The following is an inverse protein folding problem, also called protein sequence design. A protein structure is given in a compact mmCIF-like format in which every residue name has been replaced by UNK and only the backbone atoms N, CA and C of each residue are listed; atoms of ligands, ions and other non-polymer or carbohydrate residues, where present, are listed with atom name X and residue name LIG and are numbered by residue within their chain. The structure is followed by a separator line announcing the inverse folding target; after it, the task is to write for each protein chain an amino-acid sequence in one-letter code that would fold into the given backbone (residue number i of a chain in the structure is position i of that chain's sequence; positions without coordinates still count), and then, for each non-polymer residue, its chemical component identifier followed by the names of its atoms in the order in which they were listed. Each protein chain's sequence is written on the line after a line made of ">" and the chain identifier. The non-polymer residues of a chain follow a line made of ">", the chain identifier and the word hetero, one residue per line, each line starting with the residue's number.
data_IF_025126524095
#
_entry.id   IF_025126524095
#
_cell.length_a   1.000
_cell.length_b   1.000
_cell.length_c   1.000
_cell.angle_alpha   90.00
_cell.angle_beta   90.00
_cell.angle_gamma   90.00
#
_symmetry.space_group_name_H-M   'P 1'
#
loop_
_entity.id
_entity.type
_entity.pdbx_description
1 polymer ?
#
# COMPACT_ATOMS: atom_id res chain seq x y z
N UNK A 1 14.20 18.15 -6.93
CA UNK A 1 15.13 16.94 -6.02
C UNK A 1 16.91 16.86 -6.36
N UNK A 2 17.05 16.14 -5.07
CA UNK A 2 18.69 15.95 -5.25
C UNK A 2 18.89 14.95 -6.67
N UNK A 3 20.01 15.53 -7.47
CA UNK A 3 20.70 15.01 -8.66
C UNK A 3 21.84 16.29 -8.26
N UNK A 4 23.31 15.52 -7.80
CA UNK A 4 24.34 16.29 -7.92
C UNK A 4 24.81 16.73 -9.40
N UNK A 5 24.08 15.97 -10.08
CA UNK A 5 24.88 16.45 -11.59
C UNK A 5 24.24 17.59 -12.32
N UNK A 6 23.14 18.00 -11.65
CA UNK A 6 22.38 18.98 -12.19
C UNK A 6 22.43 20.34 -11.36
N UNK A 7 23.26 19.85 -10.21
CA UNK A 7 22.83 20.67 -8.90
C UNK A 7 24.31 20.82 -8.12
N UNK A 8 25.78 20.48 -8.71
CA UNK A 8 26.26 21.16 -7.97
C UNK A 8 26.71 22.46 -7.65
N UNK A 9 26.64 22.99 -8.11
CA UNK A 9 26.55 24.61 -7.93
C UNK A 9 26.16 24.86 -6.93
N UNK A 10 24.98 24.12 -6.07
CA UNK A 10 24.01 24.66 -5.60
C UNK A 10 23.95 23.28 -4.36
N UNK A 11 24.91 22.83 -3.79
CA UNK A 11 25.82 22.18 -2.86
C UNK A 11 26.53 22.63 -2.17
N UNK A 12 26.11 22.66 -0.56
CA UNK A 12 26.75 23.49 0.21
C UNK A 12 26.49 22.13 1.65
N UNK A 13 27.22 22.60 2.49
CA UNK A 13 27.09 21.70 3.59
C UNK A 13 27.73 22.64 5.43
N UNK A 14 26.66 22.93 6.05
CA UNK A 14 26.89 23.51 7.27
C UNK A 14 26.83 22.79 8.26
N UNK A 15 27.59 22.50 9.47
CA UNK A 15 27.88 21.54 10.79
C UNK A 15 26.80 22.88 11.63
N UNK A 16 25.13 22.52 11.75
CA UNK A 16 24.39 22.93 12.31
C UNK A 16 24.79 22.90 13.91
N UNK A 17 25.40 21.73 14.40
CA UNK A 17 25.53 21.66 15.77
C UNK A 17 26.58 20.20 16.23
N UNK A 18 26.59 20.23 17.52
CA UNK A 18 27.46 19.13 18.34
C UNK A 18 26.72 18.66 19.02
N UNK A 19 26.51 17.27 19.45
CA UNK A 19 25.30 16.23 20.71
C UNK A 19 27.03 15.55 20.52
N UNK A 20 26.78 15.28 22.37
CA UNK A 20 27.70 14.30 23.06
C UNK A 20 26.53 12.84 23.48
N UNK A 21 27.01 11.59 23.43
CA UNK A 21 25.95 10.73 23.75
C UNK A 21 26.38 10.29 24.95
N UNK A 22 25.59 9.54 25.45
CA UNK A 22 25.60 8.56 26.66
C UNK A 22 27.34 7.76 27.24
N UNK A 23 28.12 7.63 25.88
CA UNK A 23 29.26 6.99 25.97
C UNK A 23 30.53 8.10 26.44
N UNK A 24 29.85 9.31 25.79
CA UNK A 24 30.30 10.62 25.82
C UNK A 24 31.11 10.88 24.62
N UNK A 25 31.02 10.35 23.12
CA UNK A 25 31.38 10.51 21.89
C UNK A 25 30.27 11.50 21.49
N UNK A 26 31.38 12.42 21.06
CA UNK A 26 31.02 13.68 20.42
C UNK A 26 30.48 13.58 18.70
N UNK A 27 29.52 13.66 18.45
CA UNK A 27 28.99 13.73 16.95
C UNK A 27 28.98 15.23 16.27
N UNK A 28 28.88 15.22 15.46
CA UNK A 28 28.47 16.47 14.37
C UNK A 28 27.62 16.70 13.70
N UNK A 29 26.47 16.95 13.87
CA UNK A 29 24.92 17.47 13.21
C UNK A 29 25.63 18.21 11.11
N UNK A 30 25.67 17.64 10.39
CA UNK A 30 26.40 17.99 9.27
C UNK A 30 24.94 17.78 8.43
N UNK A 31 24.13 19.10 7.93
CA UNK A 31 23.39 19.32 7.35
C UNK A 31 23.70 19.47 5.81
N UNK A 32 23.18 18.70 5.00
CA UNK A 32 23.94 18.88 3.69
C UNK A 32 22.65 19.18 2.88
N UNK A 33 22.78 20.46 1.83
CA UNK A 33 22.29 21.32 0.94
C UNK A 33 22.60 20.71 -0.83
N UNK A 34 21.16 20.06 -1.42
CA UNK A 34 21.52 20.12 -2.71
C UNK A 34 20.37 20.37 -3.10
N UNK A 35 20.30 21.85 -4.18
CA UNK A 35 18.83 22.17 -4.63
C UNK A 35 18.31 22.41 -3.45
N UNK A 36 16.88 21.82 -3.56
CA UNK A 36 15.77 22.43 -2.70
C UNK A 36 15.67 21.39 -1.38
N UNK A 37 16.77 20.29 -1.69
CA UNK A 37 16.62 18.96 -0.83
C UNK A 37 17.56 19.31 -0.23
N UNK A 38 17.54 18.76 1.30
CA UNK A 38 18.17 19.11 2.84
C UNK A 38 18.53 17.54 3.52
N UNK A 39 19.22 17.14 4.06
CA UNK A 39 19.43 15.81 4.67
C UNK A 39 20.43 16.57 5.74
N UNK A 40 20.29 16.00 6.77
CA UNK A 40 21.78 15.68 7.98
C UNK A 40 21.69 14.42 8.62
N UNK A 41 23.41 14.48 8.45
CA UNK A 41 24.40 12.94 8.68
C UNK A 41 25.34 13.64 9.92
N UNK A 42 24.97 12.61 10.71
CA UNK A 42 25.55 12.44 11.86
C UNK A 42 26.74 11.71 12.07
N UNK A 43 28.54 12.58 11.90
CA UNK A 43 29.44 12.03 11.98
C UNK A 43 30.46 12.68 13.36
N UNK A 44 31.15 11.39 13.95
CA UNK A 44 32.22 11.89 14.72
C UNK A 44 33.68 11.82 14.20
N UNK A 45 34.26 12.74 14.91
CA UNK A 45 35.63 13.54 14.53
C UNK A 45 36.67 11.73 13.62
N UNK A 46 36.36 11.12 14.35
CA UNK A 46 37.41 10.04 13.99
C UNK A 46 36.91 9.34 12.69
N UNK A 47 35.67 9.70 12.09
CA UNK A 47 35.03 9.45 10.71
C UNK A 47 35.74 10.30 9.47
N UNK A 48 35.83 11.65 9.77
CA UNK A 48 36.08 13.00 9.10
C UNK A 48 37.72 12.78 8.98
N UNK A 49 38.60 12.13 10.13
CA UNK A 49 39.73 11.64 9.63
C UNK A 49 40.34 10.52 8.62
N UNK A 50 39.12 9.49 8.91
CA UNK A 50 39.27 8.41 8.34
C UNK A 50 38.97 8.80 6.60
N UNK A 51 37.79 9.64 6.11
CA UNK A 51 37.81 10.32 5.19
C UNK A 51 38.90 10.92 4.76
N UNK A 52 39.84 12.31 5.49
CA UNK A 52 40.70 12.90 4.93
C UNK A 52 41.89 12.08 4.34
N UNK A 53 42.16 10.99 5.27
CA UNK A 53 43.29 10.21 5.09
C UNK A 53 43.30 9.42 3.71
N UNK A 54 41.85 9.07 2.99
CA UNK A 54 41.76 8.65 1.66
C UNK A 54 41.80 9.61 0.82
N UNK A 55 41.11 11.01 1.37
CA UNK A 55 41.23 12.34 0.08
C UNK A 55 42.40 12.65 0.04
N UNK A 56 43.81 12.33 1.23
CA UNK A 56 45.27 12.85 0.88
C UNK A 56 45.66 11.71 0.05
N UNK A 57 45.28 11.10 0.17
CA UNK A 57 45.59 9.17 -0.68
C UNK A 57 45.83 9.42 -2.16
N UNK A 58 44.76 9.43 -2.37
CA UNK A 58 43.57 9.17 -3.48
C UNK A 58 43.48 10.64 -4.58
N UNK A 59 42.98 11.97 -4.01
CA UNK A 59 42.85 12.86 -4.26
C UNK A 59 43.59 14.04 -4.43
N UNK A 60 44.68 13.97 -3.84
CA UNK A 60 45.54 15.39 -3.54
C UNK A 60 45.45 16.49 -2.94
N UNK A 61 44.78 16.03 -1.76
CA UNK A 61 44.27 16.79 -0.68
C UNK A 61 45.17 16.66 0.42
N UNK A 62 45.36 18.72 0.70
CA UNK A 62 46.57 18.70 1.54
C UNK A 62 46.28 17.89 2.82
N UNK A 63 47.30 17.94 3.38
CA UNK A 63 47.09 17.35 5.32
C UNK A 63 46.92 18.17 6.00
N UNK A 64 47.05 19.37 5.96
CA UNK A 64 47.03 20.72 6.78
C UNK A 64 46.06 21.05 6.93
N UNK A 65 44.78 20.82 6.16
CA UNK A 65 43.40 21.46 6.24
C UNK A 65 42.40 20.52 7.03
N UNK A 66 42.33 19.18 7.76
CA UNK A 66 41.78 19.44 8.78
C UNK A 66 42.19 19.39 10.34
N UNK A 67 41.10 19.82 10.55
CA UNK A 67 41.41 20.16 12.28
C UNK A 67 42.07 19.60 12.91
N UNK A 68 43.33 19.46 13.71
CA UNK A 68 44.18 18.40 14.81
C UNK A 68 43.52 17.85 15.93
N UNK A 69 44.09 16.86 15.82
CA UNK A 69 43.76 15.57 17.17
C UNK A 69 43.59 16.04 17.67
N UNK A 70 43.00 16.38 19.41
CA UNK A 70 43.37 16.77 20.36
C UNK A 70 43.19 15.65 21.67
N UNK A 71 44.36 15.70 22.28
CA UNK A 71 44.00 13.98 23.28
C UNK A 71 43.71 14.70 24.70
N UNK A 72 43.97 15.63 25.28
CA UNK A 72 43.38 16.28 26.70
C UNK A 72 42.53 17.58 26.54
N UNK A 73 41.25 17.83 26.94
CA UNK A 73 40.79 18.45 26.98
C UNK A 73 39.60 18.48 25.76
N UNK A 74 39.83 17.74 25.23
CA UNK A 74 38.48 17.63 23.56
C UNK A 74 37.13 17.49 24.14
N UNK A 75 36.51 17.23 25.63
CA UNK A 75 35.13 17.47 25.49
C UNK A 75 34.84 18.46 26.11
N UNK A 76 35.96 19.64 26.31
CA UNK A 76 35.27 21.17 26.94
C UNK A 76 34.60 21.77 25.63
N UNK A 77 33.47 22.39 26.24
CA UNK A 77 32.61 23.27 24.79
C UNK A 77 33.19 23.82 24.25
N UNK A 78 33.93 24.95 24.22
CA UNK A 78 34.79 25.85 23.46
C UNK A 78 35.56 25.05 22.56
N UNK A 79 35.65 23.75 22.79
CA UNK A 79 36.66 22.77 22.07
C UNK A 79 35.78 22.62 21.31
N UNK A 80 35.06 22.03 21.63
CA UNK A 80 34.06 21.60 20.41
C UNK A 80 33.88 22.37 19.71
N UNK A 81 33.09 23.50 20.36
CA UNK A 81 32.86 24.46 19.04
C UNK A 81 34.01 24.76 18.05
N UNK A 82 34.87 24.94 18.71
CA UNK A 82 35.91 25.93 17.85
C UNK A 82 36.04 24.38 17.00
N UNK A 83 36.15 23.10 17.21
CA UNK A 83 36.42 22.35 15.95
C UNK A 83 35.20 21.55 15.09
N UNK A 84 34.15 22.01 15.34
CA UNK A 84 32.85 22.62 14.96
C UNK A 84 32.87 23.41 13.92
N UNK A 85 33.03 24.48 14.13
CA UNK A 85 33.64 25.73 13.04
C UNK A 85 34.93 25.11 12.81
N UNK A 86 35.91 24.53 12.57
CA UNK A 86 36.85 24.60 11.54
C UNK A 86 36.57 22.95 10.70
N UNK A 87 35.68 22.31 11.17
CA UNK A 87 35.42 21.00 10.34
C UNK A 87 34.27 21.26 9.69
N UNK A 88 33.39 22.78 9.58
CA UNK A 88 32.65 22.83 8.42
C UNK A 88 33.65 23.90 7.29
N UNK A 89 34.39 24.80 7.84
CA UNK A 89 35.30 25.34 6.73
C UNK A 89 36.13 24.10 6.62
N UNK A 90 36.48 23.04 7.00
CA UNK A 90 37.17 21.86 5.87
C UNK A 90 36.27 21.27 4.92
N UNK A 91 35.26 20.96 5.41
CA UNK A 91 34.26 20.02 4.21
C UNK A 91 33.75 21.17 3.40
N UNK A 92 33.57 22.37 3.45
CA UNK A 92 33.40 23.69 2.34
C UNK A 92 34.44 23.54 1.35
N UNK A 93 35.83 24.07 2.03
CA UNK A 93 36.81 23.51 1.38
C UNK A 93 36.84 22.41 0.06
N UNK A 94 36.93 21.22 1.08
CA UNK A 94 36.88 20.31 0.07
C UNK A 94 35.80 19.60 -0.97
N UNK A 95 34.44 20.21 -0.45
CA UNK A 95 33.36 20.07 -1.74
C UNK A 95 33.86 21.00 -2.72
N UNK A 96 34.07 22.32 -2.74
CA UNK A 96 35.16 23.64 -3.63
C UNK A 96 35.93 23.07 -4.22
N UNK A 97 36.58 22.33 -3.91
CA UNK A 97 37.91 21.51 -4.24
C UNK A 97 37.48 20.81 -5.59
N UNK A 98 37.03 19.59 -5.07
CA UNK A 98 36.29 18.39 -5.28
C UNK A 98 35.26 18.62 -6.41
N UNK A 99 34.53 19.76 -6.58
CA UNK A 99 33.09 20.05 -7.00
C UNK A 99 32.88 19.12 -8.71
N UNK A 100 33.79 19.24 -9.39
CA UNK A 100 33.74 18.68 -10.77
C UNK A 100 34.30 16.84 -10.58
N UNK A 101 35.07 16.51 -9.78
CA UNK A 101 35.32 15.08 -9.56
C UNK A 101 34.78 14.35 -8.30
N UNK A 102 33.73 14.61 -7.77
CA UNK A 102 32.94 14.42 -6.37
C UNK A 102 33.14 12.94 -6.12
N UNK A 103 34.59 12.59 -5.37
CA UNK A 103 35.01 11.20 -4.69
C UNK A 103 34.02 10.41 -4.45
N UNK A 104 33.98 9.35 -4.47
CA UNK A 104 33.10 8.01 -3.41
C UNK A 104 33.10 7.95 -2.12
N UNK A 105 34.26 7.98 -1.44
CA UNK A 105 34.14 8.16 -0.09
C UNK A 105 33.45 9.66 0.40
N UNK A 106 33.37 10.35 -0.48
CA UNK A 106 33.13 12.21 0.16
C UNK A 106 31.24 11.47 -0.23
N UNK A 107 30.65 11.40 -0.97
CA UNK A 107 29.45 11.08 -1.21
C UNK A 107 28.80 9.91 -0.28
N UNK A 108 29.89 8.93 -0.09
CA UNK A 108 29.59 7.51 1.36
C UNK A 108 29.59 8.58 2.77
N UNK A 109 30.19 9.47 2.80
CA UNK A 109 30.48 10.03 3.88
C UNK A 109 29.18 11.20 4.28
N UNK A 110 29.05 12.01 3.18
CA UNK A 110 27.51 12.87 3.17
C UNK A 110 26.32 11.82 2.71
N UNK A 111 26.03 10.75 2.92
CA UNK A 111 24.95 9.96 2.61
C UNK A 111 24.51 10.01 1.55
N UNK A 112 25.09 10.67 0.18
CA UNK A 112 24.04 11.19 -1.06
C UNK A 112 23.59 9.38 -1.60
N UNK A 113 23.95 8.55 -1.72
CA UNK A 113 23.64 7.33 -2.24
C UNK A 113 22.29 6.98 -1.51
N UNK A 114 21.45 7.85 -0.08
CA UNK A 114 20.06 7.82 0.30
C UNK A 114 19.21 8.69 -0.26
N UNK A 115 19.90 9.65 -1.01
CA UNK A 115 18.89 10.66 -1.82
C UNK A 115 19.23 11.67 -2.51
N UNK A 116 20.63 11.40 -3.27
CA UNK A 116 20.73 11.72 -4.80
C UNK A 116 20.51 10.32 -5.89
N UNK A 117 19.18 10.97 -6.91
CA UNK A 117 18.94 10.15 -8.01
C UNK A 117 19.73 9.10 -8.71
N UNK A 118 21.22 9.73 -8.88
CA UNK A 118 22.05 9.01 -9.70
C UNK A 118 22.72 7.91 -9.29
N UNK A 119 23.18 8.38 -7.94
CA UNK A 119 23.26 6.97 -6.66
C UNK A 119 22.61 6.44 -6.10
N UNK A 120 21.17 6.54 -5.96
CA UNK A 120 20.24 5.37 -5.93
C UNK A 120 19.65 5.17 -7.03
N UNK A 121 20.09 5.04 -8.11
CA UNK A 121 20.01 4.19 -9.54
C UNK A 121 21.07 3.65 -9.80
N UNK A 122 22.13 4.39 -9.74
CA UNK A 122 23.43 3.67 -9.44
C UNK A 122 23.48 2.47 -8.55
N UNK A 123 23.09 2.26 -7.55
CA UNK A 123 23.08 1.18 -6.07
C UNK A 123 21.59 0.01 -6.40
N UNK A 124 20.60 0.64 -7.12
CA UNK A 124 19.87 -0.30 -7.64
C UNK A 124 19.92 -0.80 -9.11
N UNK A 125 20.83 -0.53 -10.20
CA UNK A 125 22.02 -1.47 -10.87
C UNK A 125 22.79 -2.26 -10.17
N UNK A 126 23.12 -1.64 -9.47
CA UNK A 126 24.01 -2.84 -8.78
C UNK A 126 23.13 -4.04 -8.14
N UNK A 127 22.70 -3.71 -7.49
CA UNK A 127 21.72 -4.60 -6.78
C UNK A 127 21.03 -5.75 -7.57
N UNK A 128 20.40 -5.40 -8.79
CA UNK A 128 19.83 -5.77 -9.93
C UNK A 128 20.44 -6.88 -10.94
N UNK A 129 21.84 -6.46 -10.95
CA UNK A 129 22.81 -7.07 -11.47
C UNK A 129 23.26 -7.84 -10.76
N UNK A 130 23.57 -8.75 -9.57
CA UNK A 130 24.02 -9.33 -8.91
C UNK A 130 22.50 -10.32 -8.07
N UNK A 131 21.42 -9.70 -8.15
CA UNK A 131 20.58 -10.79 -7.30
C UNK A 131 19.51 -10.69 -7.99
N UNK A 132 18.84 -9.72 -9.36
CA UNK A 132 17.88 -9.78 -10.26
C UNK A 132 17.18 -11.05 -10.78
N UNK A 133 17.97 -11.55 -10.97
CA UNK A 133 17.51 -13.26 -11.57
C UNK A 133 16.86 -13.70 -10.58
N UNK A 134 17.58 -14.07 -9.10
CA UNK A 134 17.10 -14.47 -7.64
C UNK A 134 15.48 -14.06 -7.65
N UNK A 135 15.64 -12.76 -7.46
CA UNK A 135 14.00 -11.57 -7.17
C UNK A 135 13.22 -12.23 -8.02
N UNK A 136 13.31 -12.34 -9.37
CA UNK A 136 12.66 -12.53 -10.27
C UNK A 136 11.71 -14.26 -10.62
N UNK A 137 12.92 -14.89 -9.84
CA UNK A 137 12.71 -16.35 -10.04
C UNK A 137 11.57 -17.11 -9.09
N UNK A 138 11.69 -16.43 -7.70
CA UNK A 138 11.06 -16.53 -6.57
C UNK A 138 9.48 -16.21 -6.83
N UNK A 139 9.25 -15.79 -7.58
CA UNK A 139 7.70 -15.11 -8.00
C UNK A 139 7.63 -13.81 -6.76
N UNK A 140 8.48 -13.62 -6.33
CA UNK A 140 8.25 -12.95 -4.90
C UNK A 140 8.10 -11.30 -5.65
N UNK A 141 7.13 -10.32 -4.64
CA UNK A 141 6.75 -9.21 -4.38
C UNK A 141 7.98 -8.22 -4.46
N UNK A 142 8.19 -7.81 -5.28
CA UNK A 142 9.77 -6.41 -4.83
C UNK A 142 8.76 -5.05 -4.73
N UNK A 143 9.58 -4.80 -3.37
CA UNK A 143 8.97 -3.57 -3.04
C UNK A 143 9.53 -2.33 -3.49
N UNK A 144 9.51 -1.52 -4.27
CA UNK A 144 9.67 -0.09 -3.95
C UNK A 144 9.35 0.74 -3.49
N UNK A 145 10.00 1.60 -2.76
CA UNK A 145 9.83 2.87 -2.22
C UNK A 145 9.29 3.96 -3.32
N UNK A 146 9.16 5.33 -3.13
CA UNK A 146 8.30 6.15 -3.83
C UNK A 146 9.80 7.10 -4.16
N UNK A 147 10.57 6.78 -3.50
CA UNK A 147 12.06 7.85 -3.86
C UNK A 147 12.95 7.20 -4.70
N UNK A 148 12.78 5.93 -4.95
CA UNK A 148 13.12 4.80 -5.76
C UNK A 148 12.95 4.60 -7.18
N UNK A 149 11.24 4.86 -7.50
CA UNK A 149 10.59 5.16 -8.47
C UNK A 149 10.56 6.24 -9.32
N UNK A 150 11.15 7.52 -8.19
CA UNK A 150 10.91 8.99 -8.37
C UNK A 150 12.57 8.98 -9.42
N UNK A 151 13.79 8.11 -8.35
CA UNK A 151 14.74 8.60 -8.98
C UNK A 151 14.43 7.25 -10.49
N UNK A 152 14.21 6.52 -10.85
CA UNK A 152 13.90 6.16 -11.90
C UNK A 152 13.40 6.48 -13.13
N UNK A 153 12.34 7.13 -12.74
CA UNK A 153 11.65 8.18 -13.20
C UNK A 153 12.81 9.38 -14.04
N UNK A 154 13.27 10.02 -13.11
CA UNK A 154 14.43 11.15 -13.86
C UNK A 154 15.15 10.73 -14.69
N UNK A 155 15.75 9.26 -14.11
CA UNK A 155 17.23 9.07 -14.67
C UNK A 155 16.57 8.59 -16.34
N UNK A 156 15.06 8.13 -16.50
CA UNK A 156 14.62 7.84 -17.81
C UNK A 156 14.68 9.25 -18.82
N UNK A 157 14.43 10.02 -17.63
CA UNK A 157 14.21 11.82 -18.96
C UNK A 157 15.90 12.57 -19.48
N UNK A 158 16.98 11.90 -18.53
CA UNK A 158 18.56 12.26 -19.01
C UNK A 158 19.11 11.23 -20.03
N UNK A 159 19.86 11.76 -21.08
CA UNK A 159 20.52 10.63 -21.91
C UNK A 159 21.27 9.79 -21.22
N UNK A 160 21.05 8.71 -21.64
CA UNK A 160 22.24 7.42 -21.23
C UNK A 160 23.84 7.81 -21.65
N UNK A 161 24.70 7.67 -20.77
CA UNK A 161 25.94 8.00 -21.27
C UNK A 161 26.33 6.72 -21.02
N UNK A 162 27.39 5.70 -21.61
CA UNK A 162 27.59 3.94 -21.75
C UNK A 162 28.57 4.16 -20.45
N UNK A 163 28.02 3.52 -20.15
CA UNK A 163 28.98 3.28 -18.20
C UNK A 163 29.99 2.36 -18.95
N UNK A 164 31.24 2.90 -18.33
CA UNK A 164 32.57 1.95 -18.45
C UNK A 164 32.49 0.61 -17.55
N UNK A 165 31.81 1.01 -16.98
CA UNK A 165 31.65 -0.55 -16.01
C UNK A 165 30.00 -0.77 -16.36
N UNK A 166 29.47 -2.33 -16.78
CA UNK A 166 28.66 -3.00 -16.96
C UNK A 166 28.15 -2.97 -15.68
N UNK A 167 28.10 -2.89 -14.35
CA UNK A 167 27.49 -3.35 -13.21
C UNK A 167 26.67 -1.97 -12.75
N UNK A 168 27.09 -0.56 -13.15
CA UNK A 168 26.44 0.25 -12.87
C UNK A 168 25.28 0.91 -14.09
N UNK A 169 25.44 -0.23 -14.96
CA UNK A 169 24.76 0.18 -16.34
C UNK A 169 22.84 0.13 -16.07
N UNK A 170 22.61 1.38 -16.06
CA UNK A 170 20.99 1.45 -15.72
C UNK A 170 19.97 0.82 -16.75
N UNK A 171 20.32 -0.13 -17.81
CA UNK A 171 20.05 -1.17 -18.17
C UNK A 171 19.42 -2.32 -17.75
N UNK A 172 20.52 -2.97 -16.41
CA UNK A 172 19.87 -4.26 -15.72
C UNK A 172 18.80 -3.11 -14.37
N UNK A 173 18.36 -1.99 -14.25
CA UNK A 173 16.90 -1.81 -13.73
C UNK A 173 15.96 -1.99 -14.86
N UNK A 174 16.16 -1.51 -15.87
CA UNK A 174 15.32 -1.26 -16.67
C UNK A 174 15.05 -2.86 -17.12
N UNK A 175 15.46 -3.98 -17.19
CA UNK A 175 15.46 -5.09 -17.55
C UNK A 175 14.63 -5.81 -16.41
N UNK A 176 14.84 -5.50 -15.47
CA UNK A 176 14.36 -5.76 -13.76
C UNK A 176 12.90 -5.26 -14.02
N UNK A 177 12.99 -4.22 -13.96
CA UNK A 177 11.24 -3.17 -13.94
C UNK A 177 10.47 -3.89 -15.38
N UNK A 178 10.96 -4.26 -16.28
CA UNK A 178 10.24 -4.91 -17.57
C UNK A 178 9.76 -6.07 -17.51
N UNK A 179 10.44 -7.38 -15.98
CA UNK A 179 10.37 -8.34 -16.11
C UNK A 179 9.41 -8.79 -15.15
N UNK A 180 9.55 -7.92 -13.71
CA UNK A 180 9.03 -7.96 -12.68
C UNK A 180 7.48 -7.77 -12.61
N UNK A 181 6.74 -9.36 -12.24
CA UNK A 181 5.30 -9.77 -12.24
C UNK A 181 4.67 -8.97 -10.90
N UNK A 182 5.32 -8.80 -9.94
CA UNK A 182 4.75 -8.66 -8.38
C UNK A 182 5.25 -6.97 -8.07
N UNK A 183 4.75 -5.98 -7.91
CA UNK A 183 5.43 -5.12 -7.54
C UNK A 183 4.41 -4.50 -6.42
N UNK A 184 5.17 -3.79 -5.45
CA UNK A 184 4.78 -3.24 -4.74
C UNK A 184 5.31 -2.06 -4.25
N UNK A 185 4.57 -1.03 -4.05
CA UNK A 185 5.10 0.41 -3.64
C UNK A 185 4.76 1.21 -2.57
N UNK A 186 5.47 1.13 -1.59
CA UNK A 186 5.23 1.73 -0.43
C UNK A 186 5.62 3.61 -0.55
N UNK A 187 4.62 4.48 -0.29
CA UNK A 187 4.53 5.46 -0.01
C UNK A 187 4.29 6.16 1.76
N UNK A 188 4.11 7.32 1.98
CA UNK A 188 4.01 7.95 2.91
C UNK A 188 4.40 9.21 3.29
N UNK A 189 3.84 10.04 4.13
CA UNK A 189 3.56 11.55 4.22
C UNK A 189 4.52 12.54 5.14
N UNK A 190 5.63 11.48 5.66
CA UNK A 190 6.42 11.87 6.67
C UNK A 190 8.26 11.74 6.16
N UNK A 191 8.75 12.83 6.63
CA UNK A 191 10.02 13.14 6.19
C UNK A 191 10.96 12.05 6.04
N UNK A 192 11.24 11.52 4.81
CA UNK A 192 12.24 10.22 4.65
C UNK A 192 13.69 10.27 5.09
N UNK A 193 13.76 9.97 6.25
CA UNK A 193 14.89 9.74 7.31
C UNK A 193 14.91 11.20 7.75
N UNK A 194 16.46 11.53 7.87
CA UNK A 194 17.13 13.09 8.43
C UNK A 194 16.80 14.06 7.28
N UNK A 195 15.51 13.93 6.27
CA UNK A 195 15.58 15.05 5.01
C UNK A 195 14.50 15.51 5.16
N UNK A 196 14.32 16.73 4.03
CA UNK A 196 13.21 16.99 3.98
C UNK A 196 12.19 16.70 2.47
N UNK A 197 12.58 15.52 2.26
CA UNK A 197 11.53 14.71 1.12
C UNK A 197 10.72 14.09 2.00
N UNK A 198 9.39 13.75 1.40
CA UNK A 198 8.41 13.28 1.65
C UNK A 198 7.74 12.15 -0.11
N UNK A 199 7.73 11.02 0.48
CA UNK A 199 7.25 10.52 -0.39
C UNK A 199 6.22 10.52 -1.37
N UNK A 200 5.09 11.42 -0.96
CA UNK A 200 3.65 11.74 -1.69
C UNK A 200 3.82 12.82 -2.24
N UNK A 201 4.98 13.95 -2.25
CA UNK A 201 5.29 14.64 -2.86
C UNK A 201 5.93 14.60 -4.12
N UNK A 202 6.39 13.38 -4.39
CA UNK A 202 7.18 13.28 -5.16
C UNK A 202 6.69 11.92 -6.76
N UNK A 203 6.37 12.81 -7.58
CA UNK A 203 5.82 12.30 -9.22
C UNK A 203 7.19 11.35 -9.46
N UNK A 204 6.07 9.96 -10.16
CA UNK A 204 6.92 8.77 -10.49
C UNK A 204 6.02 8.36 -11.58
N UNK A 205 6.69 8.00 -12.82
CA UNK A 205 6.21 7.29 -13.53
C UNK A 205 6.41 5.53 -13.46
N UNK A 206 5.40 4.87 -14.24
CA UNK A 206 5.40 3.11 -14.60
C UNK A 206 5.58 2.65 -15.60
N UNK A 207 5.71 3.49 -16.69
CA UNK A 207 5.69 2.82 -18.01
C UNK A 207 6.88 2.26 -18.47
N UNK A 208 8.10 1.47 -17.59
CA UNK A 208 9.15 0.44 -17.54
C UNK A 208 8.33 -1.01 -17.21
N UNK A 209 7.12 -1.19 -16.58
CA UNK A 209 6.82 -2.22 -15.99
C UNK A 209 5.67 -2.54 -16.59
N UNK A 210 6.35 -3.44 -17.47
CA UNK A 210 5.32 -3.95 -18.64
C UNK A 210 4.87 -5.52 -18.89
N UNK A 211 5.28 -6.29 -17.08
CA UNK A 211 4.89 -7.61 -17.38
C UNK A 211 4.38 -7.79 -16.13
N UNK A 212 3.93 -6.74 -14.95
CA UNK A 212 2.73 -6.49 -13.71
C UNK A 212 1.94 -7.23 -13.95
N UNK A 213 1.52 -8.29 -13.49
CA UNK A 213 -0.02 -9.20 -13.03
C UNK A 213 -0.54 -8.89 -12.11
N UNK A 214 0.34 -8.24 -10.45
CA UNK A 214 -0.03 -8.09 -9.38
C UNK A 214 0.30 -6.40 -8.83
N UNK A 215 -0.26 -5.30 -8.96
CA UNK A 215 0.13 -4.21 -8.08
C UNK A 215 -0.88 -3.96 -6.89
N UNK A 216 0.30 -3.65 -5.85
CA UNK A 216 0.16 -3.34 -4.17
C UNK A 216 0.45 -1.92 -4.37
N UNK A 217 -0.19 -1.17 -3.69
CA UNK A 217 -0.06 0.10 -3.42
C UNK A 217 -0.20 0.80 -2.16
N UNK A 218 0.41 1.02 -0.74
CA UNK A 218 0.39 1.43 0.48
C UNK A 218 1.06 2.81 0.69
N UNK A 219 -0.11 3.61 1.34
CA UNK A 219 0.11 4.56 2.02
C UNK A 219 0.65 5.56 0.68
N UNK A 220 -0.01 5.44 -0.62
CA UNK A 220 0.46 6.72 -1.68
C UNK A 220 -0.52 7.65 -1.91
N UNK A 221 -0.11 8.60 -1.95
CA UNK A 221 -0.71 9.77 -3.04
C UNK A 221 -0.85 9.54 -4.77
N UNK A 222 -2.14 8.63 -5.25
CA UNK A 222 -2.75 8.39 -6.90
C UNK A 222 -1.79 9.39 -7.45
N UNK A 223 -2.77 10.41 -7.29
CA UNK A 223 -2.59 11.74 -7.87
C UNK A 223 -0.93 12.17 -8.34
N UNK A 224 0.31 11.51 -7.73
CA UNK A 224 1.71 11.51 -7.85
C UNK A 224 1.92 10.58 -9.06
N UNK A 225 1.14 9.36 -9.84
CA UNK A 225 1.62 8.22 -10.01
C UNK A 225 0.98 8.82 -11.89
N UNK A 226 1.97 8.66 -13.12
CA UNK A 226 1.58 8.82 -14.45
C UNK A 226 2.35 7.77 -15.34
N UNK A 227 1.88 7.97 -16.24
CA UNK A 227 2.04 6.50 -17.33
C UNK A 227 1.93 5.42 -16.86
N UNK A 228 0.59 5.16 -16.10
CA UNK A 228 0.07 3.35 -15.64
C UNK A 228 -0.16 2.94 -16.85
N UNK A 229 -0.35 3.13 -17.99
CA UNK A 229 -1.30 2.60 -19.34
C UNK A 229 -0.50 1.15 -19.58
N UNK A 230 1.20 1.15 -19.35
CA UNK A 230 1.25 -0.47 -19.98
C UNK A 230 0.78 -1.51 -18.85
N UNK A 231 0.26 -1.37 -17.59
CA UNK A 231 -0.60 -2.25 -16.65
C UNK A 231 -1.73 -1.91 -16.60
N UNK A 232 -2.94 -1.41 -17.17
CA UNK A 232 -3.92 -1.81 -17.89
C UNK A 232 -3.81 -3.18 -18.69
N UNK A 233 -2.92 -3.42 -19.43
CA UNK A 233 -3.13 -4.52 -20.15
C UNK A 233 -2.61 -5.72 -19.11
N UNK A 234 -2.34 -5.59 -18.44
CA UNK A 234 -0.88 -7.20 -18.11
C UNK A 234 -1.90 -7.65 -16.17
N UNK A 235 -2.20 -6.25 -15.61
CA UNK A 235 -2.43 -6.75 -14.04
C UNK A 235 -3.61 -7.26 -14.11
N UNK A 236 -3.81 -7.96 -13.33
CA UNK A 236 -4.96 -9.06 -12.82
C UNK A 236 -5.30 -8.44 -11.43
N UNK A 237 -4.59 -8.42 -10.32
CA UNK A 237 -4.88 -8.12 -9.25
C UNK A 237 -4.31 -6.36 -8.97
N UNK A 238 -5.37 -5.61 -8.19
CA UNK A 238 -4.49 -4.46 -7.72
C UNK A 238 -5.00 -4.49 -6.13
N UNK A 239 -4.68 -3.86 -5.71
CA UNK A 239 -4.54 -3.64 -3.86
C UNK A 239 -3.89 -2.39 -3.54
N UNK A 240 -4.80 -1.71 -3.11
CA UNK A 240 -4.54 0.24 -2.69
C UNK A 240 -5.26 0.39 -1.04
N UNK A 241 -4.27 0.43 -0.36
CA UNK A 241 -4.36 0.23 1.27
C UNK A 241 -3.97 1.37 1.37
N UNK A 242 -5.24 2.18 2.30
CA UNK A 242 -4.50 3.38 3.28
C UNK A 242 -4.10 4.59 2.40
N UNK A 243 -4.37 4.68 1.23
CA UNK A 243 -4.15 5.72 0.12
C UNK A 243 -4.83 7.16 0.18
N UNK A 244 -6.13 7.05 0.92
CA UNK A 244 -7.35 8.05 0.99
C UNK A 244 -7.78 8.54 -0.50
N UNK A 245 -8.08 7.21 -1.22
CA UNK A 245 -8.44 7.02 -2.16
C UNK A 245 -10.33 7.80 -2.07
N UNK A 246 -11.18 8.46 -2.64
CA UNK A 246 -12.09 8.97 -2.49
C UNK A 246 -13.18 8.04 -3.58
N UNK A 247 -12.56 7.73 -5.05
CA UNK A 247 -13.29 6.70 -5.81
C UNK A 247 -12.16 6.53 -5.96
N UNK A 248 -12.73 4.77 -6.74
CA UNK A 248 -11.81 3.98 -7.59
C UNK A 248 -11.19 4.67 -9.05
N UNK A 249 -11.86 6.14 -9.37
CA UNK A 249 -11.29 6.22 -10.46
C UNK A 249 -9.74 7.28 -10.37
N UNK A 250 -9.55 7.82 -9.22
CA UNK A 250 -8.21 8.22 -8.57
C UNK A 250 -7.10 7.55 -8.49
N UNK A 251 -7.01 5.97 -8.80
CA UNK A 251 -5.79 5.34 -9.00
C UNK A 251 -6.01 4.26 -10.57
N UNK A 252 -7.17 4.62 -11.30
CA UNK A 252 -7.66 3.70 -12.32
C UNK A 252 -7.24 4.75 -13.35
N UNK A 253 -7.22 5.98 -12.95
CA UNK A 253 -7.37 6.87 -14.34
C UNK A 253 -6.46 8.17 -13.46
N UNK A 254 -5.54 7.92 -12.22
CA UNK A 254 -4.35 8.35 -11.94
C UNK A 254 -3.60 9.00 -13.18
N UNK A 255 -3.18 8.66 -14.21
CA UNK A 255 -2.66 9.33 -15.08
C UNK A 255 -3.31 10.51 -16.22
N UNK A 256 -4.68 10.37 -16.11
CA UNK A 256 -5.07 11.38 -16.82
C UNK A 256 -6.01 12.94 -15.73
N UNK A 257 -4.94 12.31 -14.74
CA UNK A 257 -5.17 14.28 -13.43
C UNK A 257 -5.13 15.12 -14.40
N UNK A 258 -3.76 14.78 -15.26
CA UNK A 258 -2.64 15.71 -15.98
C UNK A 258 -2.96 15.90 -17.28
N UNK A 259 -4.05 15.40 -18.33
CA UNK A 259 -4.79 15.55 -19.34
C UNK A 259 -5.79 16.04 -19.10
N UNK A 260 -6.27 16.94 -19.80
CA UNK A 260 -7.74 17.80 -20.58
C UNK A 260 -8.72 16.41 -21.01
N UNK A 261 -9.46 16.93 -20.02
CA UNK A 261 -11.06 15.70 -20.15
C UNK A 261 -11.07 15.91 -21.87
N UNK A 262 -10.68 14.95 -22.48
CA UNK A 262 -11.83 14.85 -23.22
C UNK A 262 -12.79 13.93 -23.53
N UNK A 263 -14.07 13.97 -24.04
CA UNK A 263 -15.33 13.40 -23.51
C UNK A 263 -15.85 12.19 -23.79
N UNK A 264 -14.69 11.48 -24.50
CA UNK A 264 -14.95 10.32 -24.95
C UNK A 264 -14.09 9.48 -24.03
N UNK A 265 -14.41 8.30 -23.54
CA UNK A 265 -13.67 7.33 -22.79
C UNK A 265 -13.62 6.22 -24.01
N UNK A 266 -11.61 6.50 -23.96
CA UNK A 266 -10.83 5.62 -25.03
C UNK A 266 -10.81 4.07 -24.19
N UNK A 267 -11.24 3.35 -25.46
CA UNK A 267 -10.83 1.85 -24.89
C UNK A 267 -9.41 1.54 -24.21
N UNK A 268 -8.82 2.55 -24.42
CA UNK A 268 -7.29 2.72 -23.51
C UNK A 268 -7.44 2.63 -22.07
N UNK A 269 -8.61 3.19 -21.62
CA UNK A 269 -8.83 3.13 -20.13
C UNK A 269 -9.31 2.10 -19.09
N UNK A 270 -9.79 1.24 -19.91
CA UNK A 270 -10.60 -0.45 -19.29
C UNK A 270 -9.40 -1.25 -18.86
N UNK A 271 -9.49 -1.85 -17.96
CA UNK A 271 -8.73 -2.62 -17.29
C UNK A 271 -9.37 -3.68 -17.32
N UNK A 272 -8.81 -4.77 -18.56
CA UNK A 272 -9.74 -5.57 -19.45
C UNK A 272 -9.35 -6.78 -18.55
N UNK A 273 -7.98 -6.96 -17.51
CA UNK A 273 -7.32 -8.03 -17.29
C UNK A 273 -8.01 -8.36 -15.60
N UNK A 274 -7.90 -7.22 -15.07
CA UNK A 274 -8.45 -6.90 -13.73
C UNK A 274 -9.96 -8.00 -13.27
N UNK A 275 -8.85 -8.85 -12.22
CA UNK A 275 -9.91 -9.81 -11.38
C UNK A 275 -10.19 -9.59 -10.33
N UNK A 276 -9.67 -8.92 -9.30
CA UNK A 276 -9.39 -8.90 -8.33
C UNK A 276 -9.06 -7.14 -7.87
N UNK A 277 -9.64 -6.58 -6.31
CA UNK A 277 -9.51 -5.07 -6.22
C UNK A 277 -9.53 -4.99 -5.16
N UNK A 278 -8.48 -5.16 -4.15
CA UNK A 278 -8.67 -4.61 -2.39
C UNK A 278 -8.43 -3.23 -2.73
N UNK A 279 -9.50 -2.08 -2.42
CA UNK A 279 -9.27 -0.74 -1.66
C UNK A 279 -9.36 -0.53 -0.44
N UNK A 280 -9.31 -1.81 0.52
CA UNK A 280 -9.51 -1.21 1.82
C UNK A 280 -8.63 -0.03 2.51
N UNK A 281 -9.40 0.25 3.61
CA UNK A 281 -9.02 1.42 4.40
C UNK A 281 -8.78 2.48 3.63
N UNK A 282 -9.25 2.86 2.71
CA UNK A 282 -9.52 4.03 2.30
C UNK A 282 -10.50 5.18 2.80
N UNK A 283 -11.11 6.28 1.52
CA UNK A 283 -12.06 7.01 1.66
C UNK A 283 -13.07 6.93 0.76
N UNK A 284 -13.32 6.00 -0.08
CA UNK A 284 -13.99 5.49 -0.91
C UNK A 284 -15.66 5.75 -0.60
N UNK A 285 -16.39 6.42 -1.46
CA UNK A 285 -17.81 6.51 -0.81
C UNK A 285 -18.46 5.73 -2.06
N UNK A 286 -18.30 5.59 -3.51
CA UNK A 286 -19.11 5.31 -4.49
C UNK A 286 -18.01 3.99 -4.83
N UNK A 287 -18.56 3.01 -5.93
CA UNK A 287 -18.22 2.17 -6.66
C UNK A 287 -18.72 1.83 -8.19
N UNK A 288 -19.36 3.00 -8.67
CA UNK A 288 -20.24 2.89 -9.86
C UNK A 288 -18.82 3.20 -10.93
N UNK A 289 -17.70 3.40 -10.82
CA UNK A 289 -16.84 3.60 -12.21
C UNK A 289 -16.20 1.95 -12.43
N UNK A 290 -16.20 1.21 -10.95
CA UNK A 290 -15.73 -0.14 -11.26
C UNK A 290 -16.56 -0.98 -12.45
N UNK A 291 -17.91 -0.79 -12.63
CA UNK A 291 -18.70 -1.19 -13.82
C UNK A 291 -17.71 -1.01 -15.17
N UNK A 292 -17.07 0.13 -15.32
CA UNK A 292 -16.90 0.42 -16.74
C UNK A 292 -15.43 0.09 -16.46
N UNK A 293 -15.14 0.73 -15.98
CA UNK A 293 -13.15 0.39 -15.57
C UNK A 293 -12.66 -0.92 -15.49
N UNK A 294 -13.34 -1.67 -14.91
CA UNK A 294 -13.40 -3.30 -14.47
C UNK A 294 -13.93 -4.54 -14.78
N UNK A 295 -14.55 -4.61 -16.27
CA UNK A 295 -15.91 -5.02 -16.67
C UNK A 295 -15.77 -6.64 -16.01
N UNK A 296 -14.78 -6.89 -15.84
CA UNK A 296 -14.09 -8.86 -15.50
C UNK A 296 -13.84 -8.82 -14.35
N UNK A 297 -14.04 -8.09 -13.40
CA UNK A 297 -13.91 -8.24 -12.07
C UNK A 297 -14.02 -9.37 -11.44
N UNK A 298 -14.03 -9.78 -10.15
CA UNK A 298 -14.84 -10.96 -9.71
C UNK A 298 -14.59 -11.16 -8.16
N UNK A 299 -13.64 -10.20 -7.56
CA UNK A 299 -13.50 -10.06 -6.29
C UNK A 299 -13.41 -8.44 -5.96
N UNK A 300 -14.09 -8.18 -4.99
CA UNK A 300 -14.27 -6.68 -4.57
C UNK A 300 -13.96 -6.70 -3.20
N UNK A 301 -13.27 -6.35 -2.96
CA UNK A 301 -13.05 -5.86 -1.27
C UNK A 301 -12.37 -4.13 -0.85
N UNK A 302 -13.69 -3.57 -0.25
CA UNK A 302 -13.75 -2.48 0.00
C UNK A 302 -13.74 -2.00 1.51
N UNK A 303 -13.22 -3.38 2.20
CA UNK A 303 -13.70 -2.83 3.64
C UNK A 303 -12.82 -1.40 4.10
N UNK A 304 -13.53 -0.52 5.35
CA UNK A 304 -12.89 -0.21 5.93
C UNK A 304 -13.04 1.44 5.48
N UNK A 305 -14.11 1.83 4.69
CA UNK A 305 -14.12 2.85 3.51
C UNK A 305 -15.43 3.76 4.02
N UNK A 306 -15.85 4.71 3.53
CA UNK A 306 -17.10 5.31 3.78
C UNK A 306 -18.37 5.57 2.90
N UNK A 307 -19.00 4.01 2.43
CA UNK A 307 -19.70 3.79 1.23
C UNK A 307 -21.14 3.58 2.50
N UNK A 308 -22.30 4.34 1.93
CA UNK A 308 -23.32 4.45 2.74
C UNK A 308 -24.53 3.67 2.26
N UNK A 309 -24.52 3.19 0.68
CA UNK A 309 -25.67 2.85 -0.08
C UNK A 309 -24.76 1.85 -0.80
N UNK A 310 -25.31 0.82 -1.01
CA UNK A 310 -24.70 -0.72 -2.20
C UNK A 310 -25.90 0.01 -4.04
N UNK A 311 -24.64 0.29 -4.43
CA UNK A 311 -25.05 0.47 -6.11
C UNK A 311 -24.92 -0.46 -6.53
N UNK A 312 -25.83 0.13 -7.94
CA UNK A 312 -25.73 -1.19 -9.47
C UNK A 312 -25.01 -1.55 -9.81
N UNK A 313 -24.60 -3.04 -9.71
CA UNK A 313 -23.03 -3.78 -10.38
C UNK A 313 -23.62 -4.78 -10.64
N UNK A 314 -25.07 -4.75 -11.41
CA UNK A 314 -25.55 -5.59 -12.50
C UNK A 314 -24.04 -6.01 -14.00
N UNK A 315 -23.99 -4.92 -14.28
CA UNK A 315 -22.78 -4.68 -15.28
C UNK A 315 -21.56 -5.37 -14.95
N UNK A 316 -21.15 -6.15 -13.72
CA UNK A 316 -20.02 -6.66 -13.37
C UNK A 316 -20.88 -8.07 -13.15
N UNK A 317 -21.13 -9.23 -14.36
CA UNK A 317 -21.68 -10.20 -14.67
C UNK A 317 -20.28 -11.29 -14.22
N UNK A 318 -19.64 -10.84 -14.08
CA UNK A 318 -18.71 -12.15 -13.13
C UNK A 318 -18.25 -12.03 -11.56
N UNK A 319 -18.68 -10.86 -11.28
CA UNK A 319 -18.80 -10.63 -9.68
C UNK A 319 -19.30 -11.84 -8.90
N UNK A 320 -18.58 -12.65 -8.54
CA UNK A 320 -18.87 -13.52 -7.31
C UNK A 320 -18.48 -13.12 -5.74
N UNK A 321 -17.81 -12.36 -5.98
CA UNK A 321 -17.40 -11.71 -4.07
C UNK A 321 -17.26 -10.18 -3.69
N UNK A 322 -18.18 -9.96 -3.09
CA UNK A 322 -18.21 -8.42 -2.50
C UNK A 322 -17.87 -8.03 -0.96
N UNK A 323 -17.00 -7.77 -0.82
CA UNK A 323 -16.16 -7.22 0.66
C UNK A 323 -16.80 -5.57 1.08
N UNK A 324 -17.55 -5.76 1.96
CA UNK A 324 -18.19 -4.42 2.10
C UNK A 324 -17.87 -3.88 3.98
N UNK A 325 -17.42 -4.67 4.24
CA UNK A 325 -17.23 -4.59 5.73
C UNK A 325 -16.46 -3.49 6.23
N UNK A 326 -17.29 -2.96 7.60
CA UNK A 326 -16.63 -1.82 8.03
C UNK A 326 -16.74 -0.62 7.47
N UNK A 327 -18.41 -0.26 7.07
CA UNK A 327 -18.44 0.50 6.26
C UNK A 327 -19.78 1.54 6.81
N UNK A 328 -20.48 2.26 6.20
CA UNK A 328 -21.34 3.25 6.74
C UNK A 328 -22.98 2.89 6.36
N UNK A 329 -23.26 1.72 5.68
CA UNK A 329 -24.32 1.17 5.38
C UNK A 329 -25.50 0.80 6.38
N UNK A 330 -26.30 1.82 6.18
CA UNK A 330 -27.86 1.81 7.08
C UNK A 330 -28.80 0.97 6.26
N UNK A 331 -29.22 1.22 5.47
CA UNK A 331 -29.83 1.01 4.61
C UNK A 331 -29.69 0.10 3.00
N UNK A 332 -30.58 -0.59 2.72
CA UNK A 332 -30.34 -1.89 1.84
C UNK A 332 -31.52 -2.27 1.05
N UNK A 333 -31.65 -1.78 -0.27
CA UNK A 333 -32.89 -1.71 -0.89
C UNK A 333 -32.22 -2.84 -2.38
N UNK A 334 -33.68 -3.46 -2.35
CA UNK A 334 -33.36 -4.30 -4.26
C UNK A 334 -32.31 -4.76 -4.42
N UNK A 335 -31.28 -5.24 -3.46
CA UNK A 335 -29.90 -6.11 -3.93
C UNK A 335 -29.96 -6.77 -4.72
N UNK A 336 -31.45 -7.49 -5.25
CA UNK A 336 -31.35 -8.97 -6.13
C UNK A 336 -31.19 -7.91 -7.23
N UNK A 337 -31.79 -6.96 -7.67
CA UNK A 337 -31.70 -6.00 -8.76
C UNK A 337 -30.35 -5.42 -8.86
N UNK A 338 -29.37 -4.96 -7.80
CA UNK A 338 -27.88 -4.32 -7.89
C UNK A 338 -26.56 -5.31 -7.96
N UNK A 339 -27.33 -6.73 -7.41
CA UNK A 339 -25.41 -7.32 -7.11
C UNK A 339 -25.94 -8.57 -8.17
N UNK A 340 -26.44 -8.99 -8.86
CA UNK A 340 -26.44 -10.35 -9.64
C UNK A 340 -26.28 -11.31 -9.17
N UNK A 341 -25.12 -12.31 -9.73
CA UNK A 341 -25.30 -13.63 -9.42
C UNK A 341 -24.35 -13.78 -8.04
N UNK A 342 -24.33 -12.82 -7.30
CA UNK A 342 -23.38 -12.63 -6.26
C UNK A 342 -23.51 -13.97 -5.20
N UNK A 343 -21.96 -14.44 -5.33
CA UNK A 343 -21.52 -16.05 -4.37
C UNK A 343 -21.16 -15.44 -3.10
N UNK A 344 -20.62 -14.81 -2.37
CA UNK A 344 -20.08 -14.32 -1.15
C UNK A 344 -20.05 -12.73 -0.68
N UNK A 345 -21.04 -12.52 0.03
CA UNK A 345 -21.36 -11.22 0.45
C UNK A 345 -20.65 -10.83 1.69
N UNK A 346 -19.98 -9.91 1.99
CA UNK A 346 -19.42 -9.45 3.10
C UNK A 346 -20.00 -7.74 3.63
N UNK A 347 -20.70 -8.16 4.76
CA UNK A 347 -21.57 -6.77 5.14
C UNK A 347 -21.37 -6.38 6.75
N UNK A 348 -20.50 -7.20 7.26
CA UNK A 348 -20.04 -7.08 8.63
C UNK A 348 -19.17 -5.65 9.08
N UNK A 349 -20.02 -5.52 10.40
CA UNK A 349 -19.59 -4.19 10.55
C UNK A 349 -19.97 -3.06 10.87
N UNK A 350 -21.47 -3.11 9.54
CA UNK A 350 -22.02 -1.81 9.37
C UNK A 350 -23.39 -1.13 10.39
N UNK A 351 -24.54 -0.84 9.87
CA UNK A 351 -25.79 -0.21 10.52
C UNK A 351 -26.74 -0.38 10.32
N UNK A 352 -26.91 -2.23 9.65
CA UNK A 352 -28.28 -2.43 9.27
C UNK A 352 -28.62 -3.05 9.88
N UNK A 353 -30.24 -2.85 9.89
CA UNK A 353 -31.01 -3.19 10.86
C UNK A 353 -32.23 -3.97 10.15
N UNK A 354 -32.46 -4.09 9.08
CA UNK A 354 -33.73 -4.84 8.28
C UNK A 354 -33.21 -5.76 7.03
N UNK A 355 -33.60 -7.02 7.11
CA UNK A 355 -33.26 -8.00 6.55
C UNK A 355 -34.27 -8.55 5.09
N UNK A 356 -35.04 -7.44 4.70
CA UNK A 356 -36.07 -7.59 3.62
C UNK A 356 -35.63 -7.64 2.17
N UNK A 357 -34.52 -6.89 2.07
CA UNK A 357 -34.03 -6.30 0.93
C UNK A 357 -33.01 -8.18 0.57
N UNK A 358 -32.31 -8.70 1.45
CA UNK A 358 -31.64 -10.05 0.99
C UNK A 358 -32.24 -10.94 0.60
N UNK A 359 -34.16 -11.50 0.50
CA UNK A 359 -35.13 -12.15 0.67
C UNK A 359 -35.02 -13.06 -0.94
N UNK A 360 -34.30 -12.25 -1.56
CA UNK A 360 -34.31 -13.02 -3.00
C UNK A 360 -32.83 -12.83 -3.46
N UNK A 361 -31.89 -13.22 -2.87
CA UNK A 361 -30.53 -12.66 -2.99
C UNK A 361 -30.56 -14.71 -3.38
N UNK A 362 -31.08 -15.36 -4.49
CA UNK A 362 -30.77 -16.73 -4.01
C UNK A 362 -29.62 -17.72 -4.56
N UNK A 363 -28.53 -16.48 -5.39
CA UNK A 363 -27.30 -17.22 -5.14
C UNK A 363 -26.25 -17.05 -4.28
N UNK A 364 -26.37 -16.33 -3.19
CA UNK A 364 -25.79 -16.44 -2.13
C UNK A 364 -25.49 -17.26 -1.35
N UNK A 365 -24.43 -17.79 -0.84
CA UNK A 365 -23.80 -18.95 -0.55
C UNK A 365 -23.42 -18.85 0.89
N UNK A 366 -22.31 -17.47 1.19
CA UNK A 366 -21.92 -17.15 2.11
C UNK A 366 -22.69 -15.81 2.49
N UNK A 367 -23.03 -14.93 3.80
CA UNK A 367 -23.45 -13.72 4.03
C UNK A 367 -23.30 -13.71 5.25
N UNK A 368 -22.00 -12.64 5.34
CA UNK A 368 -21.92 -12.05 6.63
C UNK A 368 -22.26 -10.92 7.08
N UNK A 369 -22.94 -10.67 8.17
CA UNK A 369 -23.81 -9.63 8.88
C UNK A 369 -23.52 -9.18 10.22
N UNK A 370 -22.42 -9.67 10.49
CA UNK A 370 -21.41 -9.51 12.06
C UNK A 370 -21.53 -8.47 12.19
N UNK A 371 -21.84 -7.88 13.60
CA UNK A 371 -21.67 -6.85 13.96
C UNK A 371 -22.32 -5.63 13.38
N UNK A 372 -23.84 -5.64 13.00
CA UNK A 372 -24.95 -4.62 12.55
C UNK A 372 -25.77 -4.59 13.78
N UNK A 373 -26.88 -4.09 13.33
CA UNK A 373 -28.12 -3.93 14.03
C UNK A 373 -29.30 -4.48 14.03
N UNK A 374 -29.13 -5.68 14.02
CA UNK A 374 -30.41 -6.83 13.68
C UNK A 374 -30.89 -7.01 15.08
N UNK A 375 -31.67 -6.57 15.46
CA UNK A 375 -32.59 -7.07 16.66
C UNK A 375 -33.49 -8.08 16.53
N UNK A 376 -34.44 -8.35 15.62
CA UNK A 376 -35.60 -9.06 15.66
C UNK A 376 -35.09 -10.65 15.19
N UNK A 377 -35.30 -11.54 15.94
CA UNK A 377 -35.26 -12.84 14.94
C UNK A 377 -36.00 -13.08 13.77
N UNK A 378 -37.47 -12.34 13.67
CA UNK A 378 -38.35 -12.36 12.46
C UNK A 378 -37.40 -11.85 11.44
N UNK A 379 -36.83 -11.08 11.54
CA UNK A 379 -36.11 -10.79 10.04
C UNK A 379 -35.38 -11.78 9.68
N UNK A 380 -35.09 -12.49 10.15
CA UNK A 380 -34.03 -14.00 9.85
C UNK A 380 -35.46 -14.89 8.82
N UNK A 381 -36.32 -14.84 8.61
CA UNK A 381 -37.32 -15.29 8.41
C UNK A 381 -37.19 -14.56 6.54
N UNK A 382 -36.80 -13.43 6.08
CA UNK A 382 -36.26 -13.08 5.25
C UNK A 382 -34.85 -14.08 3.90
N UNK A 383 -34.14 -14.52 4.99
CA UNK A 383 -33.06 -15.55 4.36
C UNK A 383 -33.38 -16.92 4.39
N UNK A 384 -34.52 -17.27 4.92
CA UNK A 384 -34.91 -18.94 4.82
C UNK A 384 -35.17 -19.24 3.57
N UNK A 385 -35.67 -18.14 2.77
CA UNK A 385 -35.87 -18.72 0.90
C UNK A 385 -34.33 -18.45 0.42
N UNK A 386 -32.97 -18.30 1.18
CA UNK A 386 -31.86 -18.55 0.17
C UNK A 386 -31.41 -19.81 0.13
N UNK A 387 -32.17 -20.98 -0.56
CA UNK A 387 -31.28 -22.33 -0.54
C UNK A 387 -30.05 -22.37 -0.56
N UNK A 388 -29.21 -21.85 -1.51
CA UNK A 388 -27.60 -21.67 -1.42
C UNK A 388 -27.16 -21.71 0.04
N UNK A 389 -27.87 -20.64 0.88
CA UNK A 389 -26.76 -20.20 1.50
C UNK A 389 -26.71 -21.60 2.61
N UNK A 390 -24.97 -21.50 3.06
CA UNK A 390 -24.40 -22.65 3.83
C UNK A 390 -23.55 -22.08 4.82
N UNK A 391 -23.75 -20.59 5.14
CA UNK A 391 -22.91 -20.26 5.80
C UNK A 391 -23.09 -18.67 5.81
N UNK A 392 -23.51 -18.21 7.47
CA UNK A 392 -24.13 -16.47 8.21
C UNK A 392 -23.74 -16.71 9.15
N UNK A 393 -23.25 -15.39 9.22
CA UNK A 393 -22.62 -14.47 10.28
C UNK A 393 -23.47 -13.30 11.39
N UNK A 394 -23.98 -13.79 12.40
CA UNK A 394 -24.85 -12.38 12.98
C UNK A 394 -24.43 -12.30 14.35
N UNK A 395 -23.23 -12.57 14.72
CA UNK A 395 -22.65 -12.26 15.99
C UNK A 395 -22.32 -10.97 15.63
N UNK A 396 -22.58 -10.53 16.99
CA UNK A 396 -22.06 -9.05 17.57
C UNK A 396 -23.52 -7.99 16.76
N UNK A 397 -24.80 -8.81 16.55
CA UNK A 397 -26.07 -8.02 16.52
C UNK A 397 -26.77 -8.08 17.87
N UNK A 398 -28.37 -7.23 17.96
CA UNK A 398 -28.59 -7.57 19.02
C UNK A 398 -29.37 -9.09 19.53
N UNK A 399 -29.71 -9.25 18.22
CA UNK A 399 -30.39 -10.69 17.99
C UNK A 399 -29.85 -11.89 18.48
N UNK A 400 -28.27 -11.67 18.30
CA UNK A 400 -27.16 -12.80 19.16
C UNK A 400 -27.14 -12.97 20.74
N UNK A 401 -28.19 -11.92 21.39
CA UNK A 401 -28.23 -12.08 22.85
C UNK A 401 -29.23 -12.53 23.40
N UNK A 402 -30.49 -12.85 22.34
CA UNK A 402 -31.43 -13.38 22.87
C UNK A 402 -31.08 -15.12 23.59
N UNK A 403 -31.89 -15.04 24.50
CA UNK A 403 -31.31 -17.00 25.28
C UNK A 403 -32.29 -17.68 23.57
N UNK A 404 -31.50 -18.97 23.71
CA UNK A 404 -31.78 -20.14 22.80
C UNK A 404 -31.40 -19.38 21.42
N UNK A 405 -30.62 -18.55 21.08
CA UNK A 405 -30.57 -17.40 19.74
C UNK A 405 -29.97 -18.88 18.84
N UNK A 406 -28.85 -19.28 19.09
CA UNK A 406 -28.72 -20.40 17.82
C UNK A 406 -29.73 -21.72 17.61
N UNK A 407 -30.47 -22.37 18.55
CA UNK A 407 -31.04 -23.24 18.40
C UNK A 407 -32.61 -22.77 17.88
N UNK A 408 -32.99 -21.56 17.98
CA UNK A 408 -33.97 -20.67 17.25
C UNK A 408 -33.28 -20.63 15.57
N UNK A 409 -32.24 -19.72 15.36
CA UNK A 409 -32.27 -19.58 14.15
C UNK A 409 -31.78 -21.12 13.51
N UNK A 410 -31.47 -21.94 13.79
CA UNK A 410 -31.95 -23.14 13.18
C UNK A 410 -32.86 -23.67 13.10
N UNK A 411 -33.89 -23.66 13.70
CA UNK A 411 -35.42 -24.11 13.75
C UNK A 411 -35.68 -23.67 12.91
N UNK A 412 -35.20 -21.93 12.41
CA UNK A 412 -36.44 -21.38 11.11
C UNK A 412 -35.37 -21.90 9.82
N UNK A 413 -34.25 -22.25 9.85
CA UNK A 413 -33.40 -22.58 8.82
C UNK A 413 -33.92 -23.46 8.31
N UNK A 414 -34.56 -24.98 9.03
CA UNK A 414 -35.20 -26.15 8.85
C UNK A 414 -34.39 -27.69 8.07
N UNK A 415 -34.45 -27.65 7.14
CA UNK A 415 -34.22 -28.43 6.50
C UNK A 415 -31.98 -28.96 5.92
N UNK A 416 -31.55 -27.97 6.52
CA UNK A 416 -30.23 -27.80 6.24
C UNK A 416 -29.02 -27.93 7.58
N UNK A 417 -30.29 -27.73 8.63
CA UNK A 417 -29.03 -27.68 10.06
C UNK A 417 -28.12 -28.50 10.00
N UNK A 418 -27.70 -29.48 9.22
CA UNK A 418 -26.30 -30.38 9.83
C UNK A 418 -25.25 -29.68 9.18
N UNK A 419 -25.39 -29.12 7.76
CA UNK A 419 -24.21 -28.67 7.26
C UNK A 419 -24.09 -26.72 6.65
N UNK A 420 -24.93 -26.59 7.67
CA UNK A 420 -24.69 -24.96 7.68
C UNK A 420 -24.09 -24.54 8.89
N UNK A 421 -23.60 -23.62 8.29
CA UNK A 421 -22.69 -23.18 9.42
C UNK A 421 -23.04 -21.41 10.00
N UNK A 422 -23.40 -21.43 11.28
CA UNK A 422 -24.01 -20.04 12.57
C UNK A 422 -22.56 -19.76 13.05
N UNK A 423 -22.41 -18.27 12.58
CA UNK A 423 -21.37 -17.52 13.60
C UNK A 423 -19.87 -18.62 13.51
N UNK A 424 -19.39 -19.03 12.52
CA UNK A 424 -18.13 -19.67 12.32
C UNK A 424 -18.32 -21.06 12.77
N UNK A 425 -19.16 -21.64 13.11
CA UNK A 425 -19.61 -22.93 14.21
C UNK A 425 -20.58 -23.52 13.42
N UNK A 426 -20.33 -24.77 13.23
CA UNK A 426 -21.47 -26.23 12.90
C UNK A 426 -22.26 -26.53 13.95
N UNK A 427 -23.63 -27.14 13.96
CA UNK A 427 -23.83 -26.92 15.00
C UNK A 427 -23.69 -28.77 15.78
N UNK A 428 -23.97 -28.32 17.40
CA UNK A 428 -23.73 -29.71 18.03
C UNK A 428 -24.88 -30.45 17.79
N UNK A 429 -24.57 -31.99 18.31
CA UNK A 429 -25.71 -32.70 18.21
C UNK A 429 -26.76 -32.21 18.98
N UNK A 430 -26.25 -31.64 20.23
CA UNK A 430 -27.46 -31.27 21.20
C UNK A 430 -28.59 -30.23 20.74
N UNK A 431 -27.75 -29.05 20.00
CA UNK A 431 -28.69 -28.02 19.07
C UNK A 431 -29.73 -28.92 18.44
N UNK A 432 -29.11 -29.75 17.72
CA UNK A 432 -30.28 -30.66 16.96
C UNK A 432 -31.17 -31.11 17.24
N UNK A 433 -31.01 -31.85 18.24
CA UNK A 433 -31.79 -32.74 18.57
C UNK A 433 -32.66 -31.76 19.33
N UNK A 434 -32.40 -30.90 19.70
CA UNK A 434 -33.29 -29.55 20.26
C UNK A 434 -34.06 -29.40 19.26
N UNK A 435 -33.75 -28.88 18.11
CA UNK A 435 -34.31 -27.73 17.15
C UNK A 435 -35.21 -29.44 16.33
N UNK A 436 -34.94 -30.76 16.47
CA UNK A 436 -35.53 -31.17 16.12
C UNK A 436 -37.04 -31.69 17.09
N UNK A 437 -37.03 -31.69 18.22
CA UNK A 437 -37.85 -31.83 19.48
C UNK A 437 -38.65 -30.27 19.42
N UNK A 438 -38.57 -29.45 19.45
CA UNK A 438 -39.20 -28.27 18.96
C UNK A 438 -39.59 -28.07 17.94
N UNK A 439 -39.69 -28.62 16.60
CA UNK A 439 -40.20 -28.97 15.62
C UNK A 439 -41.12 -29.65 15.42
N UNK A 440 -41.20 -30.66 16.22
CA UNK A 440 -42.31 -31.87 16.46
C UNK A 440 -43.22 -31.84 17.35
N UNK A 441 -42.74 -30.64 18.28
CA UNK A 441 -43.62 -30.09 19.49
C UNK A 441 -45.03 -28.99 18.63
N UNK A 442 -44.14 -28.63 17.72
CA UNK A 442 -44.92 -27.52 16.56
C UNK A 442 -46.09 -27.87 16.13
N UNK A 443 -45.25 -29.40 15.36
CA UNK A 443 -46.59 -30.16 14.42
C UNK A 443 -47.03 -30.73 15.05
N UNK A 444 -47.37 -31.06 15.89
CA UNK A 444 -48.24 -31.51 17.47
C UNK A 444 -49.50 -30.45 17.60
N UNK A 445 -49.02 -29.50 17.75
CA UNK A 445 -49.84 -28.28 18.40
C UNK A 445 -50.70 -27.61 16.99
N UNK A 446 -50.31 -28.29 15.56
CA UNK A 446 -50.40 -27.62 14.31
C UNK A 446 -51.75 -29.00 14.28
N UNK A 447 -51.72 -29.47 14.75
CA UNK A 447 -52.78 -30.97 14.33
C UNK A 447 -52.24 -31.86 13.13
N UNK A 448 -50.43 -31.53 12.47
CA UNK A 448 -50.29 -32.26 11.46
C UNK A 448 -49.14 -33.62 12.28
N UNK A 449 -48.97 -34.52 11.44
CA UNK A 449 -47.81 -35.40 11.55
C UNK A 449 -46.92 -35.20 11.01
N UNK A 450 -45.81 -35.45 11.70
CA UNK A 450 -44.37 -35.48 10.90
C UNK A 450 -44.48 -35.98 9.20
N UNK A 451 -45.26 -36.76 8.66
CA UNK A 451 -45.53 -37.63 7.74
C UNK A 451 -46.31 -36.53 6.73
N UNK A 452 -46.97 -35.65 7.09
CA UNK A 452 -47.63 -34.67 6.09
C UNK A 452 -46.93 -33.77 5.90
N UNK A 453 -46.10 -33.68 4.71
CA UNK A 453 -45.89 -33.12 3.94
C UNK A 453 -46.36 -32.20 2.66
#
# INVERSE_FOLDING_TARGET
>A
MSCYVTHSRECNVVISGSETDTNRVTYYNIKVNVGEVAWTVRKRYKEFADLHAKLVNDHTVTKDILPGKKIIGNKEPDFIERRRIGLEIYLQTILSFLQKSMPEELFDFLEFDKYDVMLIVKKLATEFYQNGDVYLANENCFNFNVLQLYAISERLKLPCPDSENNKFNFSHVLDFCLRLKHLAIKGGQHYVNASNIVYNNLNFELSSFKSVIKLECFNIASNMIYNIKPLRNTVRAITIYNSKLKKPEDILLCDYVHKEWSSDMDSNMVWNKVKSVDFSWNEIETLASLTVLTPNIRTINVNGNLITTIEDLTALTNLSRLSLSNNNITEVFDLHTKLGNLVCLDLSSNKISDLTAFSKLFSIEMLDLGSNYVANIDQIKHLTKLHNMNYLVLSGNPVSTIVDYRTKMLGLLNKRTSDFCLDNERPTQKELDTVAIKHALRLAKEGKTLFDR
#
